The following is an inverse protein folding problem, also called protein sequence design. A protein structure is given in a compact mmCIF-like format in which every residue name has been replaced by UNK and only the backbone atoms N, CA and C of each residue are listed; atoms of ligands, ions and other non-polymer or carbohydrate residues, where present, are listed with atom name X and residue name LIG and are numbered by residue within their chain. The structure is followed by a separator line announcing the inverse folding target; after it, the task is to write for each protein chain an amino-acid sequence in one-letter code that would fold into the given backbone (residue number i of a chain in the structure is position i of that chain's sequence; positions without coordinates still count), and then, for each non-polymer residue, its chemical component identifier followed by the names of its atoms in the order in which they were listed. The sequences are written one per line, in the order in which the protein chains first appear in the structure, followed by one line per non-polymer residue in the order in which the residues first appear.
data_IF_094591927762
#
_entry.id   IF_094591927762
#
_cell.length_a   1.000
_cell.length_b   1.000
_cell.length_c   1.000
_cell.angle_alpha   90.00
_cell.angle_beta   90.00
_cell.angle_gamma   90.00
#
_symmetry.space_group_name_H-M   'P 1'
#
loop_
_entity.id
_entity.type
_entity.pdbx_description
1 polymer ?
#
# COMPACT_ATOMS: atom_id res chain seq x y z
N UNK A 1 3.03 15.52 3.72
CA UNK A 1 2.81 13.64 3.10
C UNK A 1 2.50 13.06 3.39
N UNK A 2 1.51 12.07 3.07
CA UNK A 2 0.46 11.38 3.12
C UNK A 2 0.86 9.98 3.54
N UNK A 3 0.11 9.10 4.56
CA UNK A 3 0.04 7.72 5.15
C UNK A 3 -1.26 7.25 4.90
N UNK A 4 -0.87 5.90 4.06
CA UNK A 4 -2.35 5.22 3.69
C UNK A 4 -1.52 3.78 4.82
N UNK A 5 -2.23 3.65 5.67
CA UNK A 5 -2.09 1.77 5.98
C UNK A 5 -3.11 1.13 5.14
N UNK A 6 -3.06 -0.29 5.04
CA UNK A 6 -4.35 -1.49 4.59
C UNK A 6 -3.64 -2.36 5.56
N UNK A 7 -4.73 -3.15 6.16
CA UNK A 7 -4.81 -4.52 6.74
C UNK A 7 -5.10 -5.12 6.16
N UNK A 8 -4.35 -6.36 6.42
CA UNK A 8 -4.07 -7.68 5.98
C UNK A 8 -4.64 -8.31 7.34
N UNK A 9 -5.25 -9.96 7.32
CA UNK A 9 -5.01 -11.40 8.43
C UNK A 9 -3.93 -12.16 8.21
N UNK A 10 -3.35 -12.30 8.99
CA UNK A 10 -1.70 -13.28 8.52
C UNK A 10 -2.59 -14.83 8.75
N UNK A 11 -2.29 -15.40 7.75
CA UNK A 11 -2.16 -16.78 7.01
C UNK A 11 -1.64 -17.69 6.96
N UNK A 12 -1.48 -18.52 7.33
CA UNK A 12 -0.27 -20.08 6.98
C UNK A 12 0.11 -20.00 5.81
N UNK A 13 -0.73 -19.17 4.77
CA UNK A 13 -0.14 -19.20 3.45
C UNK A 13 0.38 -18.20 2.87
N UNK A 14 0.99 -16.91 4.14
CA UNK A 14 1.61 -15.82 3.45
C UNK A 14 3.45 -15.99 4.18
N UNK A 15 4.26 -15.88 2.88
CA UNK A 15 5.59 -15.97 2.91
C UNK A 15 5.78 -14.27 3.28
N UNK A 16 6.27 -13.94 4.71
CA UNK A 16 6.43 -12.40 4.99
C UNK A 16 7.57 -12.07 4.76
N UNK A 17 8.95 -12.92 4.80
CA UNK A 17 9.97 -12.44 4.16
C UNK A 17 10.16 -11.56 2.74
N UNK A 18 9.20 -13.06 2.22
CA UNK A 18 9.43 -12.47 0.46
C UNK A 18 8.18 -11.52 0.16
N UNK A 19 7.28 -11.19 0.82
CA UNK A 19 6.80 -10.07 0.63
C UNK A 19 7.18 -8.74 0.86
N UNK A 20 7.87 -8.68 2.43
CA UNK A 20 8.61 -7.42 2.90
C UNK A 20 10.09 -7.12 1.18
N UNK A 21 10.99 -8.19 0.91
CA UNK A 21 11.45 -8.29 -0.24
C UNK A 21 10.75 -7.33 -0.81
N UNK A 22 9.69 -8.16 -1.91
CA UNK A 22 9.03 -7.51 -3.23
C UNK A 22 8.20 -6.15 -2.79
N UNK A 23 8.02 -5.57 -1.58
CA UNK A 23 7.15 -4.00 -1.36
C UNK A 23 8.74 -3.35 -1.36
N UNK A 24 9.90 -3.96 -0.65
CA UNK A 24 10.85 -2.61 -0.71
C UNK A 24 11.31 -2.21 -2.00
N UNK A 25 10.79 -2.83 -3.56
CA UNK A 25 11.33 -2.46 -4.69
C UNK A 25 10.14 -1.42 -5.26
N UNK A 26 9.20 -1.34 -4.38
CA UNK A 26 8.35 0.09 -4.75
C UNK A 26 8.78 1.17 -4.00
N UNK A 27 10.02 1.42 -3.24
CA UNK A 27 10.35 2.48 -2.73
C UNK A 27 11.34 3.40 -3.37
N UNK A 28 11.20 4.61 -3.41
CA UNK A 28 11.30 5.35 -4.51
C UNK A 28 10.92 5.69 -5.41
N UNK A 29 11.69 6.60 -6.19
CA UNK A 29 10.56 7.10 -7.69
C UNK A 29 11.03 6.48 -9.18
N UNK A 30 9.56 5.90 -9.25
CA UNK A 30 8.93 4.85 -10.15
C UNK A 30 8.14 5.15 -11.26
N UNK A 31 8.10 4.87 -12.52
CA UNK A 31 6.37 4.56 -13.20
C UNK A 31 5.53 4.09 -12.97
N UNK A 32 4.62 4.30 -12.05
CA UNK A 32 3.65 3.45 -11.79
C UNK A 32 1.76 2.92 -12.78
N UNK A 33 2.57 3.17 -13.86
CA UNK A 33 1.54 2.91 -14.82
C UNK A 33 1.00 1.58 -14.68
N UNK A 34 1.78 0.31 -14.14
CA UNK A 34 1.21 -0.81 -13.94
C UNK A 34 0.23 -1.21 -12.48
N UNK A 35 0.78 0.37 -11.48
CA UNK A 35 0.50 -0.04 -10.18
C UNK A 35 -0.48 0.90 -9.60
N UNK A 36 -1.43 1.50 -10.41
CA UNK A 36 -2.09 3.01 -10.27
C UNK A 36 -3.24 2.45 -11.22
N UNK A 37 -4.53 3.40 -10.99
CA UNK A 37 -5.50 3.84 -12.36
C UNK A 37 -4.70 5.20 -12.89
N UNK A 38 -4.51 5.28 -14.19
CA UNK A 38 -3.70 6.60 -14.35
C UNK A 38 -4.88 7.11 -15.12
N UNK A 39 -5.46 8.51 -14.82
CA UNK A 39 -6.58 9.50 -15.24
C UNK A 39 -5.74 9.95 -16.29
N UNK A 40 -6.46 10.58 -17.77
CA UNK A 40 -6.02 10.49 -18.65
C UNK A 40 -5.10 12.67 -18.83
N UNK A 41 -4.14 12.83 -18.63
CA UNK A 41 -3.80 13.88 -18.39
C UNK A 41 -2.65 13.25 -17.11
N UNK A 42 -2.94 12.68 -16.24
CA UNK A 42 -2.31 12.51 -14.99
C UNK A 42 -0.37 12.11 -15.27
N UNK A 43 0.39 12.73 -14.41
CA UNK A 43 1.81 12.23 -14.60
C UNK A 43 1.66 10.46 -13.70
N UNK A 44 2.21 9.53 -14.07
CA UNK A 44 2.02 8.40 -13.43
C UNK A 44 3.31 7.95 -12.60
N UNK A 45 4.05 9.44 -12.83
CA UNK A 45 5.47 8.77 -11.81
C UNK A 45 5.37 9.41 -10.14
N UNK A 46 5.68 8.66 -9.54
CA UNK A 46 5.65 8.94 -7.99
C UNK A 46 6.53 8.36 -7.27
N UNK A 47 6.89 9.29 -5.90
CA UNK A 47 7.90 8.64 -5.27
C UNK A 47 7.81 8.50 -3.53
N UNK A 48 7.69 6.51 -3.46
CA UNK A 48 7.06 6.31 -2.80
C UNK A 48 8.21 6.32 -1.74
N UNK A 49 8.36 7.25 -0.68
CA UNK A 49 9.50 7.61 0.71
C UNK A 49 9.15 5.93 1.57
N UNK A 50 8.18 5.30 1.97
CA UNK A 50 8.43 4.31 2.71
C UNK A 50 7.46 3.59 2.43
N UNK A 51 7.90 1.94 2.82
CA UNK A 51 6.63 1.29 3.02
C UNK A 51 7.21 0.02 4.40
N UNK A 52 6.27 0.22 5.43
CA UNK A 52 6.11 -0.50 7.02
C UNK A 52 5.23 -1.06 7.35
N UNK A 53 5.60 -2.17 7.60
CA UNK A 53 4.96 -3.58 8.50
C UNK A 53 4.87 -3.38 9.75
N UNK A 54 3.70 -3.66 9.84
CA UNK A 54 3.38 -3.04 11.70
C UNK A 54 2.13 -4.61 12.19
N UNK A 55 3.16 -5.54 12.89
CA UNK A 55 2.22 -6.14 13.66
C UNK A 55 1.83 -5.98 14.58
N UNK A 56 0.04 -6.47 14.35
CA UNK A 56 -0.45 -6.00 15.26
C UNK A 56 -1.45 -7.15 15.82
N UNK A 57 -2.14 -7.00 17.29
CA UNK A 57 -2.56 -8.77 17.91
C UNK A 57 -3.83 -9.33 16.69
N UNK A 58 -4.20 -10.64 17.49
CA UNK A 58 -5.42 -11.21 16.48
C UNK A 58 -4.33 -11.77 15.11
N UNK A 59 -3.36 -11.81 15.00
CA UNK A 59 -2.82 -12.28 13.88
C UNK A 59 -2.96 -11.29 12.45
N UNK A 60 -3.15 -9.53 12.62
CA UNK A 60 -3.02 -9.14 12.06
C UNK A 60 -1.93 -7.81 11.39
N UNK A 61 -1.96 -7.79 9.94
CA UNK A 61 -0.77 -6.92 10.10
C UNK A 61 -1.28 -5.84 9.23
N UNK A 62 -0.55 -4.50 9.68
CA UNK A 62 -0.83 -3.09 9.18
C UNK A 62 0.72 -2.93 8.11
N UNK A 63 0.02 -2.64 6.69
CA UNK A 63 0.90 -2.12 5.81
C UNK A 63 0.66 -0.77 5.38
N UNK A 64 1.62 0.01 5.91
CA UNK A 64 2.17 1.45 5.99
C UNK A 64 2.65 2.11 4.59
N UNK A 65 2.19 3.18 3.60
CA UNK A 65 2.78 3.49 2.32
C UNK A 65 2.98 4.89 3.21
N UNK A 66 3.87 5.57 2.82
CA UNK A 66 4.29 6.70 2.82
C UNK A 66 4.58 7.76 1.72
N UNK A 67 4.62 8.69 1.27
CA UNK A 67 4.59 9.20 -0.01
C UNK A 67 3.89 10.88 0.00
N UNK A 68 4.15 11.66 -0.93
CA UNK A 68 3.67 13.52 -1.01
C UNK A 68 2.26 12.86 -1.26
N UNK A 69 2.31 12.03 -2.74
CA UNK A 69 0.97 11.71 -3.54
C UNK A 69 0.82 10.71 -3.66
N UNK A 70 -0.37 10.33 -3.80
CA UNK A 70 -0.80 8.81 -4.57
C UNK A 70 -1.90 9.04 -5.42
N UNK A 71 -1.63 7.93 -6.49
CA UNK A 71 -2.39 8.09 -7.60
C UNK A 71 -3.56 7.22 -7.39
N UNK A 72 -4.97 7.22 -8.00
CA UNK A 72 -6.04 6.48 -8.03
C UNK A 72 -5.84 5.26 -7.75
N UNK A 73 -5.89 4.33 -7.02
CA UNK A 73 -5.88 3.19 -6.42
C UNK A 73 -4.54 2.54 -5.91
N UNK A 74 -3.42 3.14 -6.48
CA UNK A 74 -1.88 2.84 -6.16
C UNK A 74 -1.62 1.70 -4.60
N UNK A 75 -2.45 2.65 -3.86
CA UNK A 75 -1.87 1.80 -2.89
C UNK A 75 -2.48 0.04 -2.63
N UNK A 76 -3.66 0.02 -3.33
CA UNK A 76 -4.40 -1.17 -3.29
C UNK A 76 -3.95 -2.38 -4.37
N UNK A 77 -3.42 -1.86 -5.56
CA UNK A 77 -2.77 -2.74 -6.52
C UNK A 77 -1.57 -3.06 -6.33
N UNK A 78 -0.90 -2.05 -5.56
CA UNK A 78 0.51 -2.96 -5.24
C UNK A 78 0.31 -3.63 -3.90
N UNK A 79 -0.43 -3.63 -3.10
CA UNK A 79 -0.74 -4.56 -2.21
C UNK A 79 -1.80 -6.17 -2.97
N UNK A 80 -2.39 -5.46 -3.68
CA UNK A 80 -2.44 -6.88 -4.83
C UNK A 80 -1.18 -8.06 -5.51
N UNK A 81 -0.46 -7.40 -5.64
CA UNK A 81 0.43 -7.75 -6.40
C UNK A 81 1.47 -8.45 -5.13
N UNK A 82 1.87 -7.50 -3.91
CA UNK A 82 2.53 -8.26 -2.23
C UNK A 82 2.04 -9.69 -2.35
N UNK A 83 0.62 -9.23 -1.91
CA UNK A 83 -0.30 -10.38 -1.62
C UNK A 83 -0.35 -11.88 -2.61
N UNK A 84 -0.48 -11.20 -3.94
CA UNK A 84 0.41 -12.55 -4.96
C UNK A 84 1.78 -13.24 -5.32
N UNK A 85 2.59 -12.20 -4.43
CA UNK A 85 3.87 -12.72 -4.01
C UNK A 85 4.19 -13.51 -2.76
N UNK A 86 3.30 -13.06 -1.65
CA UNK A 86 3.36 -14.05 -0.40
C UNK A 86 2.44 -15.26 -0.91
N UNK A 87 2.12 -15.42 -1.61
CA UNK A 87 1.49 -16.65 -1.81
C UNK A 87 2.08 -17.44 -2.89
N UNK A 88 3.39 -16.74 -3.40
CA UNK A 88 3.75 -17.40 -4.22
C UNK A 88 3.16 -17.59 -5.86
N UNK A 89 1.91 -16.69 -6.03
CA UNK A 89 1.73 -16.82 -7.23
C UNK A 89 2.46 -15.73 -8.70
N UNK A 90 2.79 -15.16 -8.45
CA UNK A 90 3.70 -14.42 -9.38
C UNK A 90 5.28 -14.48 -8.43
N UNK A 91 6.16 -14.26 -8.92
CA UNK A 91 7.51 -14.36 -8.91
C UNK A 91 8.34 -12.77 -8.54
N UNK A 92 9.43 -12.65 -8.12
CA UNK A 92 9.70 -11.13 -7.38
C UNK A 92 10.28 -11.19 -9.37
N UNK A 93 10.83 -12.01 -10.04
CA UNK A 93 11.05 -11.24 -11.45
C UNK A 93 9.77 -10.55 -12.01
N UNK A 94 8.81 -11.71 -12.13
CA UNK A 94 7.53 -10.62 -12.89
C UNK A 94 7.57 -9.43 -12.35
N UNK A 95 7.20 -9.25 -11.12
CA UNK A 95 7.47 -7.73 -10.23
C UNK A 95 8.24 -6.90 -10.81
N UNK A 96 9.61 -7.27 -10.63
CA UNK A 96 10.53 -6.37 -11.37
C UNK A 96 10.48 -6.24 -12.53
N UNK A 97 9.78 -7.14 -13.71
CA UNK A 97 10.24 -6.44 -14.70
C UNK A 97 8.39 -5.61 -15.02
N UNK A 98 7.31 -5.54 -14.27
CA UNK A 98 6.36 -4.74 -14.41
C UNK A 98 6.51 -3.40 -14.02
N UNK A 99 7.66 -3.33 -12.75
CA UNK A 99 8.42 -2.10 -12.43
C UNK A 99 9.30 -1.42 -13.17
N UNK A 100 10.18 -2.46 -13.90
CA UNK A 100 11.27 -1.36 -14.82
C UNK A 100 10.79 -1.16 -16.14
N UNK A 101 9.64 -1.85 -16.71
CA UNK A 101 8.75 -1.59 -18.27
C UNK A 101 7.52 -1.29 -18.16
N UNK A 102 7.07 0.23 -17.88
CA UNK A 102 5.68 0.72 -17.30
C UNK A 102 5.24 0.79 -18.72
N UNK A 103 5.81 0.85 -19.80
CA UNK A 103 5.13 0.50 -21.42
C UNK A 103 4.60 -0.52 -21.39
N UNK A 104 5.14 -2.02 -21.20
CA UNK A 104 5.04 -3.46 -20.86
C UNK A 104 3.38 -3.20 -19.61
N UNK A 105 2.10 -3.34 -20.18
CA UNK A 105 1.07 -3.62 -19.29
C UNK A 105 1.39 -4.80 -18.44
N UNK A 106 1.26 -4.95 -17.30
CA UNK A 106 0.74 -6.08 -16.29
C UNK A 106 -0.48 -5.48 -15.20
N UNK A 107 -1.01 -6.27 -15.09
CA UNK A 107 -2.62 -5.92 -14.47
C UNK A 107 -2.49 -7.47 -13.06
N UNK A 108 -2.47 -6.94 -12.04
CA UNK A 108 -2.26 -7.95 -10.57
C UNK A 108 -2.99 -7.81 -9.92
N UNK A 109 -4.21 -6.94 -10.38
CA UNK A 109 -5.42 -6.64 -9.97
C UNK A 109 -5.46 -5.38 -8.79
N UNK A 110 -6.58 -5.47 -7.79
CA UNK A 110 -6.83 -4.75 -7.17
C UNK A 110 -7.27 -5.04 -5.34
N UNK A 111 -6.73 -4.79 -4.58
CA UNK A 111 -6.84 -5.80 -3.46
C UNK A 111 -8.48 -4.46 -2.94
N UNK A 112 -9.19 -4.98 -1.77
CA UNK A 112 -10.61 -4.73 -1.37
C UNK A 112 -10.02 -3.37 -0.83
N UNK A 113 -10.92 -2.27 -1.04
CA UNK A 113 -11.07 -1.17 -0.27
C UNK A 113 -11.35 -1.19 0.77
N UNK A 114 -12.07 -2.16 1.19
CA UNK A 114 -12.40 -1.49 2.70
C UNK A 114 -11.47 -1.74 4.04
N UNK A 115 -10.21 -2.68 3.79
CA UNK A 115 -9.17 -2.51 4.33
C UNK A 115 -8.22 -1.15 4.26
N UNK A 116 -8.51 -0.52 3.61
CA UNK A 116 -7.56 0.92 3.19
C UNK A 116 -8.12 1.92 4.18
N UNK A 117 -7.53 2.52 5.20
CA UNK A 117 -7.20 3.72 5.88
C UNK A 117 -5.88 4.90 5.16
N UNK A 118 -6.94 5.91 4.82
CA UNK A 118 -6.00 7.38 5.19
C UNK A 118 -5.87 7.97 6.52
N UNK A 119 -4.44 7.34 6.71
CA UNK A 119 -4.02 7.20 8.59
C UNK A 119 -3.90 8.43 8.62
N UNK A 120 -2.52 9.60 7.82
CA UNK A 120 -2.66 10.69 8.14
C UNK A 120 -1.63 11.80 6.85
N UNK A 121 -2.29 13.01 7.65
CA UNK A 121 -1.61 14.02 6.33
C UNK A 121 -0.66 15.09 7.24
N UNK A 122 0.73 14.52 7.04
CA UNK A 122 1.92 15.29 7.39
C UNK A 122 1.95 16.40 6.38
N UNK A 123 2.15 17.66 6.99
CA UNK A 123 2.45 18.90 6.48
C UNK A 123 4.30 19.44 7.28
N UNK A 124 4.66 19.52 6.34
CA UNK A 124 6.12 20.25 7.07
C UNK A 124 6.29 21.55 8.09
N UNK A 125 4.79 22.17 7.75
CA UNK A 125 4.70 23.80 8.15
C UNK A 125 4.15 23.81 9.41
N UNK A 126 2.97 22.83 9.12
CA UNK A 126 2.07 22.98 10.32
C UNK A 126 1.15 21.76 10.86
N UNK A 127 1.83 21.67 12.32
CA UNK A 127 1.27 20.55 13.21
C UNK A 127 -0.21 20.98 13.31
N UNK A 128 -1.60 20.70 12.96
CA UNK A 128 -2.50 20.60 13.14
C UNK A 128 -2.83 19.51 14.10
N UNK A 129 -2.81 19.93 15.47
CA UNK A 129 -3.49 19.43 16.68
C UNK A 129 -5.28 19.36 16.44
N UNK A 130 -5.00 18.22 16.00
CA UNK A 130 -6.72 17.71 15.72
C UNK A 130 -7.15 16.57 17.01
N UNK A 131 -7.86 17.86 17.91
CA UNK A 131 -9.15 17.02 18.76
C UNK A 131 -10.27 16.87 18.26
N UNK A 132 -10.46 15.24 18.53
CA UNK A 132 -11.48 14.42 18.11
C UNK A 132 -11.20 13.59 16.70
N UNK A 133 -10.45 14.11 15.72
CA UNK A 133 -9.91 13.28 14.74
C UNK A 133 -8.87 11.68 14.95
N UNK A 134 -8.43 11.38 15.91
CA UNK A 134 -7.64 10.62 17.11
C UNK A 134 -8.83 9.29 17.44
N UNK A 135 -9.89 9.77 17.98
CA UNK A 135 -10.61 8.90 18.22
C UNK A 135 -11.62 8.33 17.16
N UNK A 136 -11.98 8.79 16.32
CA UNK A 136 -12.54 8.50 14.82
C UNK A 136 -11.58 8.17 14.18
N UNK A 137 -10.51 8.06 13.78
CA UNK A 137 -9.41 7.55 13.17
C UNK A 137 -9.22 5.84 14.17
N UNK A 138 -9.38 5.99 15.45
CA UNK A 138 -9.34 4.34 16.15
C UNK A 138 -10.63 3.70 16.41
N UNK A 139 -11.60 4.01 15.82
CA UNK A 139 -12.83 3.94 15.69
C UNK A 139 -12.89 3.40 14.15
N UNK A 140 -12.78 3.57 13.35
CA UNK A 140 -12.36 3.62 12.26
C UNK A 140 -11.29 2.05 11.96
N UNK A 141 -10.48 2.48 12.74
CA UNK A 141 -9.33 0.84 12.75
C UNK A 141 -9.59 -0.23 13.65
N UNK A 142 -10.75 0.02 14.20
CA UNK A 142 -11.51 -1.20 15.10
C UNK A 142 -12.25 -1.38 14.18
N UNK A 143 -13.03 -0.81 13.68
CA UNK A 143 -14.15 -1.71 12.40
C UNK A 143 -13.66 -2.01 11.34
N UNK A 144 -12.85 -1.78 10.76
CA UNK A 144 -11.75 -2.51 9.74
C UNK A 144 -11.11 -3.91 10.42
N UNK A 145 -10.25 -3.40 11.34
CA UNK A 145 -9.81 -4.96 11.95
C UNK A 145 -11.04 -6.43 12.25
N UNK A 146 -12.35 -5.64 12.87
CA UNK A 146 -13.02 -6.44 13.11
C UNK A 146 -14.10 -7.03 11.84
N UNK A 147 -13.58 -6.27 10.89
CA UNK A 147 -13.94 -7.29 9.19
C UNK A 147 -13.29 -8.01 8.79
N UNK A 148 -12.13 -7.96 9.17
CA UNK A 148 -11.18 -9.42 8.76
C UNK A 148 -11.04 -10.49 9.59
#
# INVERSE_FOLDING_TARGET
MRQYRYYIKLTSDLDLEYMMRAASMFTGLHDFSNFARIEKGKNPIREIKNIVFVFKKNEILAVDFFAQTFLWQQVRRIMSSLLKIARSKISIEILANAISNPKIRFDFGVAPPKYLLLKDVIYDEIKFQRYGEKKFLEELEDSIVNSL
#
